data_IF_532855982088
#
_entry.id   IF_532855982088
#
_cell.length_a   1.000
_cell.length_b   1.000
_cell.length_c   1.000
_cell.angle_alpha   90.00
_cell.angle_beta   90.00
_cell.angle_gamma   90.00
#
_symmetry.space_group_name_H-M   'P 1'
#
loop_
_entity.id
_entity.type
_entity.pdbx_description
1 polymer ?
#
# COMPACT_ATOMS: atom_id res chain seq x y z
N UNK A 1 -59.33 -4.99 -7.65
CA UNK A 1 -58.67 -4.51 -5.92
C UNK A 1 -57.40 -5.92 -5.98
N UNK A 2 -56.22 -4.83 -5.41
CA UNK A 2 -55.18 -5.58 -5.07
C UNK A 2 -54.08 -4.13 -5.89
N UNK A 3 -53.88 -3.13 -5.56
CA UNK A 3 -53.06 -2.11 -6.10
C UNK A 3 -51.46 -2.32 -5.34
N UNK A 4 -50.67 -2.77 -6.30
CA UNK A 4 -48.98 -2.76 -5.41
C UNK A 4 -48.61 -1.67 -5.58
N UNK A 5 -48.54 -1.43 -4.17
CA UNK A 5 -47.51 -0.21 -3.64
C UNK A 5 -46.14 -0.24 -3.79
N UNK A 6 -45.33 0.50 -4.76
CA UNK A 6 -44.23 0.64 -4.75
C UNK A 6 -43.76 1.18 -3.29
N UNK A 7 -42.51 0.58 -2.59
CA UNK A 7 -42.03 1.14 -1.91
C UNK A 7 -40.56 1.70 -2.34
N UNK A 8 -41.10 3.25 -2.75
CA UNK A 8 -39.66 4.19 -2.78
C UNK A 8 -39.24 4.14 -1.71
N UNK A 9 -37.84 3.72 -1.05
CA UNK A 9 -37.42 4.49 0.10
C UNK A 9 -36.74 5.79 -0.40
N UNK A 10 -37.55 6.51 0.49
CA UNK A 10 -37.47 7.92 0.48
C UNK A 10 -35.92 7.97 1.20
N UNK A 11 -34.78 7.84 1.36
CA UNK A 11 -33.61 8.62 2.13
C UNK A 11 -34.10 9.86 2.39
N UNK A 12 -34.25 10.16 3.27
CA UNK A 12 -34.66 11.45 3.51
C UNK A 12 -33.11 12.52 3.82
N UNK A 13 -32.80 13.09 2.89
CA UNK A 13 -31.64 14.38 2.80
C UNK A 13 -32.11 15.13 3.44
N UNK A 14 -31.01 15.20 4.86
CA UNK A 14 -31.12 16.47 5.20
C UNK A 14 -30.62 17.77 4.33
N UNK A 15 -30.79 18.67 4.70
CA UNK A 15 -31.20 20.12 3.43
C UNK A 15 -29.26 20.07 3.60
N UNK A 16 -29.41 19.96 2.17
CA UNK A 16 -27.79 20.41 2.29
C UNK A 16 -27.50 21.60 2.31
N UNK A 17 -25.97 21.76 2.95
CA UNK A 17 -25.44 22.43 3.24
C UNK A 17 -24.90 23.57 2.30
N UNK A 18 -24.96 24.76 2.70
CA UNK A 18 -25.07 25.97 1.60
C UNK A 18 -23.27 25.97 1.04
N UNK A 19 -23.91 25.90 -0.18
CA UNK A 19 -21.96 26.18 -1.20
C UNK A 19 -21.22 24.79 -1.21
N UNK A 20 -21.82 24.00 -2.01
CA UNK A 20 -20.88 22.55 -2.50
C UNK A 20 -19.55 23.35 -3.30
N UNK A 21 -18.76 23.77 -2.53
CA UNK A 21 -17.51 24.23 -2.19
C UNK A 21 -16.52 22.44 -3.76
N UNK A 22 -15.86 22.97 -5.07
CA UNK A 22 -15.45 21.84 -5.63
C UNK A 22 -14.11 20.99 -5.02
N UNK A 23 -14.46 20.24 -4.43
CA UNK A 23 -12.58 19.15 -3.73
C UNK A 23 -12.17 19.15 -4.81
N UNK A 24 -10.97 19.14 -4.12
CA UNK A 24 -9.97 19.68 -4.80
C UNK A 24 -9.42 17.81 -5.78
N UNK A 25 -8.75 18.70 -6.93
CA UNK A 25 -8.14 17.29 -7.48
C UNK A 25 -7.01 17.23 -8.04
N UNK A 26 -6.09 16.12 -7.94
CA UNK A 26 -4.81 16.37 -7.65
C UNK A 26 -4.27 16.51 -9.24
N UNK A 27 -2.93 17.07 -8.99
CA UNK A 27 -2.35 17.90 -10.34
C UNK A 27 -1.14 16.66 -10.99
N UNK A 28 -0.97 16.05 -11.24
CA UNK A 28 -0.16 15.55 -11.83
C UNK A 28 1.53 15.29 -12.89
N UNK A 29 1.02 16.54 -12.88
CA UNK A 29 2.13 17.23 -13.64
C UNK A 29 3.27 17.81 -13.49
N UNK A 30 3.72 17.68 -12.26
CA UNK A 30 4.89 17.32 -11.45
C UNK A 30 5.83 16.10 -11.30
N UNK A 31 5.09 15.23 -12.36
CA UNK A 31 5.19 13.92 -12.87
C UNK A 31 5.71 13.95 -14.57
N UNK A 32 4.44 14.09 -14.77
CA UNK A 32 4.71 14.33 -16.23
C UNK A 32 3.43 14.74 -17.05
N UNK A 33 2.94 16.11 -17.65
CA UNK A 33 1.73 16.66 -18.32
C UNK A 33 1.03 15.62 -18.67
N UNK A 34 0.75 14.44 -19.18
CA UNK A 34 -0.35 13.56 -19.78
C UNK A 34 0.48 12.22 -20.09
N UNK A 35 -0.67 11.61 -20.51
CA UNK A 35 -0.19 10.47 -21.25
C UNK A 35 0.59 10.16 -22.36
N UNK A 36 0.24 10.73 -23.26
CA UNK A 36 1.01 11.18 -24.72
C UNK A 36 2.25 12.39 -24.42
N UNK A 37 2.75 12.48 -22.73
CA UNK A 37 4.07 13.43 -22.84
C UNK A 37 5.05 12.94 -23.59
N UNK A 38 5.68 13.67 -24.81
CA UNK A 38 6.94 12.88 -25.34
C UNK A 38 7.92 12.42 -23.80
N UNK A 39 8.13 13.07 -22.56
CA UNK A 39 8.86 12.99 -21.79
C UNK A 39 8.86 11.59 -21.37
N UNK A 40 7.94 10.89 -21.01
CA UNK A 40 7.06 9.39 -20.45
C UNK A 40 8.15 8.34 -21.80
N UNK A 41 8.34 9.19 -22.94
CA UNK A 41 8.57 7.88 -23.93
C UNK A 41 10.30 8.24 -23.71
N UNK A 42 10.57 9.56 -23.76
CA UNK A 42 12.04 9.92 -23.32
C UNK A 42 12.47 8.94 -22.61
N UNK A 43 11.66 9.46 -21.01
CA UNK A 43 12.10 8.53 -20.03
C UNK A 43 12.24 7.04 -19.72
N UNK A 44 11.31 6.22 -20.60
CA UNK A 44 11.03 5.19 -20.95
C UNK A 44 12.58 4.52 -21.96
N UNK A 45 12.83 5.26 -23.12
CA UNK A 45 13.26 4.89 -23.71
C UNK A 45 15.25 4.79 -23.17
N UNK A 46 15.56 6.39 -22.12
CA UNK A 46 16.64 6.44 -21.47
C UNK A 46 16.54 4.97 -20.54
N UNK A 47 15.62 4.91 -19.80
CA UNK A 47 15.21 4.11 -18.50
C UNK A 47 15.75 2.61 -19.62
N UNK A 48 15.58 1.77 -20.53
CA UNK A 48 15.78 0.54 -21.31
C UNK A 48 17.81 0.78 -21.46
N UNK A 49 18.39 2.35 -22.12
CA UNK A 49 19.38 2.69 -22.71
C UNK A 49 20.22 2.09 -21.16
N UNK A 50 20.18 3.06 -20.13
CA UNK A 50 20.50 2.98 -19.07
C UNK A 50 21.14 1.70 -17.92
N UNK A 51 19.74 0.79 -18.45
CA UNK A 51 19.83 -0.68 -17.88
C UNK A 51 20.53 -1.66 -18.39
N UNK A 52 20.00 -1.42 -19.71
CA UNK A 52 21.44 -2.56 -20.76
C UNK A 52 22.98 -1.99 -20.42
N UNK A 53 23.41 -0.24 -20.35
CA UNK A 53 24.74 0.19 -19.75
C UNK A 53 25.01 -0.35 -18.67
N UNK A 54 24.26 -0.22 -17.54
CA UNK A 54 24.79 -1.09 -16.21
C UNK A 54 25.04 -2.26 -16.10
N UNK A 55 24.18 -3.00 -16.91
CA UNK A 55 24.83 -4.41 -17.59
C UNK A 55 25.88 -4.72 -17.53
N UNK A 56 26.10 -3.97 -18.69
CA UNK A 56 27.65 -3.97 -19.69
C UNK A 56 28.77 -3.52 -18.57
N UNK A 57 28.15 -2.96 -17.75
CA UNK A 57 29.36 -2.09 -17.06
C UNK A 57 29.54 -2.99 -15.65
N UNK A 58 28.60 -3.67 -14.50
CA UNK A 58 29.00 -3.88 -13.97
C UNK A 58 28.79 -5.75 -13.84
N UNK A 59 27.72 -6.14 -14.54
CA UNK A 59 27.97 -7.47 -14.20
C UNK A 59 29.17 -8.24 -14.58
N UNK A 60 29.29 -9.17 -13.20
CA UNK A 60 29.93 -10.05 -12.73
C UNK A 60 31.61 -9.35 -12.60
N UNK A 61 31.68 -8.07 -12.63
CA UNK A 61 32.42 -7.26 -12.04
C UNK A 61 32.55 -6.68 -10.83
N UNK A 62 31.57 -6.64 -9.88
CA UNK A 62 31.47 -6.06 -8.65
C UNK A 62 32.28 -6.35 -7.79
N UNK A 63 32.77 -7.83 -7.48
CA UNK A 63 33.60 -8.08 -6.44
C UNK A 63 34.76 -7.85 -6.93
N UNK A 64 35.54 -7.62 -8.53
CA UNK A 64 36.63 -7.00 -8.34
C UNK A 64 36.37 -5.49 -8.18
N UNK A 65 35.51 -5.00 -8.55
CA UNK A 65 35.81 -3.66 -7.87
C UNK A 65 35.54 -3.54 -6.64
N UNK A 66 35.21 -4.22 -5.90
CA UNK A 66 35.58 -4.64 -4.23
C UNK A 66 36.56 -4.61 -3.77
N UNK A 67 37.64 -5.51 -4.45
CA UNK A 67 38.73 -5.83 -4.28
C UNK A 67 40.09 -4.80 -4.98
N UNK A 68 39.70 -3.88 -5.87
CA UNK A 68 40.27 -3.32 -6.31
C UNK A 68 40.67 -1.78 -5.64
N UNK A 69 41.89 -1.06 -6.39
CA UNK A 69 41.59 0.26 -5.65
C UNK A 69 40.73 1.77 -6.21
N UNK A 70 40.30 2.11 -5.22
CA UNK A 70 38.99 2.95 -5.23
C UNK A 70 37.83 2.48 -5.15
N UNK A 71 37.27 1.10 -4.43
CA UNK A 71 36.76 0.37 -4.19
C UNK A 71 35.15 1.27 -3.87
N UNK A 72 35.59 1.65 -2.56
CA UNK A 72 34.37 2.62 -2.08
C UNK A 72 34.02 3.98 -3.56
N UNK A 73 34.86 4.24 -4.31
CA UNK A 73 34.51 5.19 -4.83
C UNK A 73 33.53 4.50 -6.29
N UNK A 74 34.11 3.56 -7.14
CA UNK A 74 33.46 2.62 -7.83
C UNK A 74 32.28 1.87 -7.80
N UNK A 75 31.79 1.15 -6.73
CA UNK A 75 30.93 0.59 -5.76
C UNK A 75 29.55 1.89 -5.44
N UNK A 76 30.57 2.88 -5.04
CA UNK A 76 29.55 3.95 -5.39
C UNK A 76 28.73 4.50 -6.35
N UNK A 77 29.58 4.85 -7.35
CA UNK A 77 28.95 4.97 -8.79
C UNK A 77 28.17 4.18 -9.13
N UNK A 78 28.12 2.88 -8.91
CA UNK A 78 27.26 1.75 -9.36
C UNK A 78 26.00 1.74 -8.31
N UNK A 79 26.18 2.14 -7.08
CA UNK A 79 24.71 2.20 -6.24
C UNK A 79 24.39 3.35 -6.82
N UNK A 80 24.87 4.51 -7.09
CA UNK A 80 24.11 5.75 -7.23
C UNK A 80 23.67 5.76 -8.66
N UNK A 81 24.01 5.44 -9.80
CA UNK A 81 23.52 4.58 -10.68
C UNK A 81 22.46 4.08 -10.87
N UNK A 82 22.27 3.14 -9.87
CA UNK A 82 20.96 2.11 -9.26
C UNK A 82 20.58 3.11 -8.38
N UNK A 83 20.19 3.78 -7.98
CA UNK A 83 19.22 4.73 -6.73
C UNK A 83 18.63 5.56 -7.95
N UNK A 84 19.49 6.11 -8.78
CA UNK A 84 19.03 6.94 -10.26
C UNK A 84 17.76 5.85 -11.27
N UNK A 85 18.28 4.89 -11.09
CA UNK A 85 17.39 4.05 -12.22
C UNK A 85 16.43 4.25 -11.27
N UNK A 86 16.35 3.44 -9.82
CA UNK A 86 15.25 3.41 -9.33
C UNK A 86 14.24 4.14 -9.08
N UNK A 87 14.86 5.56 -9.14
CA UNK A 87 13.91 6.78 -9.27
C UNK A 87 13.18 7.26 -10.73
N UNK A 88 14.04 6.79 -11.41
CA UNK A 88 13.52 7.05 -12.97
C UNK A 88 12.44 6.29 -13.48
N UNK A 89 12.23 4.93 -13.09
CA UNK A 89 11.72 3.78 -12.97
C UNK A 89 10.06 4.15 -12.38
N UNK A 90 10.25 4.10 -11.21
CA UNK A 90 9.57 4.77 -9.88
C UNK A 90 8.65 5.44 -10.43
N UNK A 91 8.98 7.03 -10.87
CA UNK A 91 8.49 8.20 -11.32
C UNK A 91 7.58 7.73 -12.21
N UNK A 92 7.84 7.12 -13.41
CA UNK A 92 7.09 6.28 -14.33
C UNK A 92 6.12 5.97 -13.88
N UNK A 93 6.58 4.89 -13.06
CA UNK A 93 4.95 3.47 -12.60
C UNK A 93 4.40 4.57 -11.79
N UNK A 94 4.79 5.40 -11.09
CA UNK A 94 4.08 6.17 -9.85
C UNK A 94 3.31 6.81 -11.18
N UNK A 95 3.83 7.52 -11.87
CA UNK A 95 2.34 8.68 -12.84
C UNK A 95 1.44 7.46 -13.43
N UNK A 96 1.99 6.58 -14.34
CA UNK A 96 0.91 5.56 -14.77
C UNK A 96 0.16 4.92 -13.17
N UNK A 97 0.09 4.52 -12.39
CA UNK A 97 -0.35 3.91 -11.36
C UNK A 97 -1.78 4.82 -11.21
N UNK A 98 -0.76 6.51 -10.67
CA UNK A 98 -1.79 7.20 -10.08
C UNK A 98 -3.41 7.99 -11.28
N UNK A 99 -2.46 7.60 -12.69
CA UNK A 99 -3.66 8.15 -13.39
C UNK A 99 -4.85 7.07 -13.50
N UNK A 100 -4.64 5.82 -13.17
CA UNK A 100 -5.08 4.86 -13.74
C UNK A 100 -5.97 4.64 -11.88
N UNK A 101 -5.67 4.72 -10.97
CA UNK A 101 -6.20 5.01 -9.84
C UNK A 101 -7.73 5.91 -10.20
N UNK A 102 -6.74 7.13 -10.58
CA UNK A 102 -8.03 8.13 -10.64
C UNK A 102 -9.21 8.04 -11.68
N UNK A 103 -9.29 7.16 -12.34
CA UNK A 103 -10.19 5.84 -13.18
C UNK A 103 -9.88 4.89 -14.08
N UNK A 104 -10.05 3.83 -12.73
CA UNK A 104 -10.13 2.27 -13.10
C UNK A 104 -10.92 1.82 -14.65
N UNK A 105 -11.86 2.28 -15.35
CA UNK A 105 -12.36 2.08 -15.88
C UNK A 105 -12.05 3.00 -16.89
N UNK A 106 -11.63 3.98 -17.27
CA UNK A 106 -11.00 4.24 -18.35
C UNK A 106 -9.99 3.34 -19.25
N UNK A 107 -10.24 3.19 -20.72
CA UNK A 107 -9.06 1.87 -21.44
C UNK A 107 -7.83 2.98 -22.14
N UNK A 108 -7.69 4.07 -21.56
CA UNK A 108 -6.45 4.52 -22.34
C UNK A 108 -5.36 4.17 -20.82
N UNK A 109 -6.27 4.82 -19.48
CA UNK A 109 -5.58 4.65 -18.50
C UNK A 109 -5.17 3.47 -18.30
N UNK A 110 -6.00 2.52 -18.60
CA UNK A 110 -5.83 0.98 -17.96
C UNK A 110 -4.85 0.26 -19.21
N UNK A 111 -4.95 0.70 -20.69
CA UNK A 111 -3.75 0.47 -21.39
C UNK A 111 -2.08 1.47 -20.97
N UNK A 112 -2.46 2.22 -20.96
CA UNK A 112 -0.77 3.51 -20.42
C UNK A 112 -0.43 2.47 -19.24
N UNK A 113 -1.38 2.01 -18.01
CA UNK A 113 -0.53 1.51 -16.72
C UNK A 113 0.23 0.15 -17.08
N UNK A 114 -1.10 -0.90 -17.82
CA UNK A 114 -0.15 -2.10 -18.36
C UNK A 114 0.48 -2.14 -19.01
N UNK A 115 1.51 -0.99 -20.50
CA UNK A 115 2.17 -0.80 -21.41
C UNK A 115 3.79 -0.11 -20.55
N UNK A 116 3.58 0.75 -19.68
CA UNK A 116 4.22 1.35 -18.52
C UNK A 116 5.15 0.22 -17.70
N UNK A 117 3.91 -0.55 -17.09
CA UNK A 117 4.07 -1.93 -16.17
C UNK A 117 5.20 -2.79 -17.04
N UNK A 118 4.75 -3.24 -17.93
CA UNK A 118 5.77 -3.90 -18.76
C UNK A 118 7.12 -3.24 -18.71
N UNK A 119 7.04 -2.45 -19.45
CA UNK A 119 8.17 -2.38 -19.73
C UNK A 119 9.17 -1.88 -18.30
N UNK A 120 8.34 -0.97 -17.31
CA UNK A 120 9.25 -1.45 -16.00
C UNK A 120 9.62 -2.77 -15.17
N UNK A 121 9.04 -3.52 -15.41
CA UNK A 121 9.25 -4.90 -15.15
C UNK A 121 9.50 -5.88 -15.57
N UNK A 122 10.22 -5.30 -17.08
CA UNK A 122 11.96 -5.91 -17.51
C UNK A 122 12.46 -5.21 -17.79
N UNK A 123 12.75 -3.65 -17.16
CA UNK A 123 13.82 -3.47 -16.49
C UNK A 123 14.41 -3.61 -15.46
N UNK A 124 13.33 -4.20 -14.70
CA UNK A 124 13.86 -4.30 -13.39
C UNK A 124 14.07 -5.73 -12.35
N UNK A 125 13.87 -6.76 -14.17
CA UNK A 125 14.56 -8.41 -13.99
C UNK A 125 16.17 -8.11 -14.63
N UNK A 126 16.28 -6.97 -15.36
CA UNK A 126 17.41 -7.22 -16.16
C UNK A 126 18.44 -6.20 -14.86
N UNK A 127 17.98 -5.53 -13.83
CA UNK A 127 18.86 -4.94 -12.66
C UNK A 127 18.93 -6.19 -11.30
N UNK A 128 18.01 -7.30 -11.40
CA UNK A 128 18.00 -7.93 -10.23
C UNK A 128 19.67 -8.49 -9.88
N UNK A 129 20.17 -9.16 -11.16
CA UNK A 129 21.24 -9.17 -10.88
C UNK A 129 22.75 -8.22 -9.91
N UNK A 130 22.19 -7.06 -9.75
CA UNK A 130 23.01 -6.03 -9.52
C UNK A 130 22.97 -6.76 -7.83
N UNK A 131 21.77 -6.84 -7.00
CA UNK A 131 21.74 -6.88 -5.66
C UNK A 131 22.09 -8.28 -5.19
N UNK A 132 21.88 -9.28 -6.34
CA UNK A 132 22.66 -10.51 -6.27
C UNK A 132 24.09 -10.93 -5.52
N UNK A 133 24.25 -10.11 -6.91
CA UNK A 133 26.03 -9.92 -7.04
C UNK A 133 26.49 -9.20 -5.66
N UNK A 134 25.89 -7.95 -5.29
CA UNK A 134 26.86 -7.61 -3.81
C UNK A 134 26.26 -8.39 -2.53
N UNK A 135 24.98 -9.56 -3.06
CA UNK A 135 25.08 -10.32 -1.48
C UNK A 135 26.01 -11.56 -1.40
N UNK A 136 26.56 -12.00 -2.59
CA UNK A 136 27.55 -12.89 -3.03
C UNK A 136 28.64 -12.49 -2.92
N UNK A 137 29.27 -11.37 -2.84
CA UNK A 137 31.00 -10.65 -2.23
C UNK A 137 31.07 -10.96 -1.03
N UNK A 138 32.41 -10.71 -0.52
CA UNK A 138 33.07 -11.34 0.20
C UNK A 138 32.44 -9.94 1.39
N UNK A 139 32.28 -10.48 2.52
CA UNK A 139 31.56 -9.72 3.57
C UNK A 139 32.69 -8.09 4.42
N UNK A 140 33.87 -8.73 4.25
CA UNK A 140 35.10 -7.75 4.60
C UNK A 140 35.25 -6.80 3.74
N UNK A 141 35.38 -7.30 2.42
CA UNK A 141 35.73 -6.70 1.04
C UNK A 141 34.65 -5.44 0.83
N UNK A 142 33.24 -5.85 0.98
CA UNK A 142 32.17 -4.82 0.74
C UNK A 142 32.01 -3.86 1.90
N UNK A 143 32.25 -4.00 3.33
CA UNK A 143 31.83 -3.78 4.58
C UNK A 143 33.35 -2.77 4.46
N UNK A 144 34.16 -3.25 3.93
CA UNK A 144 35.69 -2.29 4.32
C UNK A 144 35.62 -0.78 3.69
N UNK A 145 34.74 -1.28 2.18
CA UNK A 145 34.59 0.13 1.02
C UNK A 145 33.24 0.61 1.61
N UNK A 146 32.23 0.36 2.22
CA UNK A 146 31.08 0.93 3.10
C UNK A 146 31.62 1.60 4.15
N UNK A 147 32.42 1.50 4.60
CA UNK A 147 32.94 2.59 6.00
C UNK A 147 34.20 3.38 4.88
N UNK A 148 33.95 3.94 4.02
CA UNK A 148 34.57 5.56 3.51
C UNK A 148 33.60 6.13 2.48
N UNK A 149 33.72 7.11 2.01
CA UNK A 149 33.24 7.77 1.73
C UNK A 149 33.54 7.42 -0.34
N UNK A 150 32.65 7.40 -1.28
CA UNK A 150 30.93 7.80 -1.34
C UNK A 150 30.38 6.87 -0.79
N UNK A 151 30.94 5.60 -0.44
CA UNK A 151 30.12 4.39 -0.59
C UNK A 151 29.38 4.33 0.68
N UNK A 152 30.03 4.83 1.83
CA UNK A 152 29.48 5.28 3.24
C UNK A 152 27.73 5.91 3.42
N UNK A 153 27.35 6.78 2.34
CA UNK A 153 26.43 7.26 2.11
C UNK A 153 25.16 5.91 2.69
N UNK A 154 25.29 5.00 1.70
CA UNK A 154 24.71 3.80 0.88
C UNK A 154 24.55 2.66 2.18
N UNK A 155 25.29 2.49 3.35
CA UNK A 155 25.87 1.74 4.19
C UNK A 155 24.69 0.94 4.74
N UNK A 156 23.82 1.63 5.06
CA UNK A 156 22.25 0.86 5.94
C UNK A 156 21.78 0.05 4.81
N UNK A 157 21.42 0.54 3.81
CA UNK A 157 21.03 0.13 2.20
C UNK A 157 21.90 -1.72 2.17
N UNK A 158 23.22 -1.49 1.91
CA UNK A 158 24.02 -2.78 1.74
C UNK A 158 23.98 -3.84 3.44
N UNK A 159 24.03 -2.97 4.55
CA UNK A 159 23.80 -4.11 5.76
C UNK A 159 22.44 -4.79 5.33
N UNK A 160 21.55 -4.19 4.80
CA UNK A 160 20.07 -4.77 4.45
C UNK A 160 20.17 -5.89 3.88
N UNK A 161 20.78 -5.74 2.52
CA UNK A 161 21.07 -7.05 1.42
C UNK A 161 21.92 -8.09 1.88
N UNK A 162 23.03 -7.56 3.19
CA UNK A 162 23.91 -8.67 3.59
C UNK A 162 23.13 -9.66 4.71
N UNK A 163 21.82 -9.09 5.07
CA UNK A 163 21.08 -9.97 5.98
C UNK A 163 20.49 -10.63 5.07
N UNK A 164 20.20 -10.41 4.26
CA UNK A 164 19.77 -11.51 3.28
C UNK A 164 20.73 -12.49 3.20
N UNK A 165 21.62 -12.46 2.80
CA UNK A 165 22.78 -13.49 2.64
C UNK A 165 22.68 -15.07 3.08
N UNK A 166 22.40 -15.45 4.08
CA UNK A 166 21.96 -16.83 4.60
C UNK A 166 21.06 -17.19 3.82
N UNK A 167 19.85 -16.85 3.35
CA UNK A 167 18.49 -17.11 2.76
C UNK A 167 18.70 -17.11 1.10
N UNK A 168 19.51 -16.24 0.87
CA UNK A 168 19.70 -16.21 -0.60
C UNK A 168 19.90 -17.78 -1.55
N UNK A 169 19.23 -17.71 -2.62
CA UNK A 169 19.44 -19.17 -3.39
C UNK A 169 20.42 -19.00 -4.66
N UNK A 170 20.54 -19.80 -5.16
CA UNK A 170 21.87 -20.15 -6.25
C UNK A 170 21.20 -19.04 -7.39
N UNK A 171 21.71 -18.48 -8.30
CA UNK A 171 21.32 -17.72 -9.08
C UNK A 171 20.33 -18.54 -9.79
N UNK A 172 20.40 -19.59 -10.79
CA UNK A 172 18.97 -20.04 -11.30
C UNK A 172 18.21 -20.77 -10.38
N UNK A 173 17.55 -20.97 -9.02
CA UNK A 173 17.27 -21.22 -8.66
C UNK A 173 16.52 -19.82 -8.09
N UNK A 174 16.83 -19.20 -8.38
CA UNK A 174 16.13 -17.51 -7.77
C UNK A 174 15.60 -17.24 -9.03
N UNK A 175 16.12 -17.25 -9.78
CA UNK A 175 15.38 -16.82 -11.35
C UNK A 175 14.18 -17.80 -11.52
N UNK A 176 14.25 -19.38 -10.78
CA UNK A 176 12.92 -20.09 -11.39
C UNK A 176 11.69 -19.41 -10.36
N UNK A 177 12.64 -19.06 -9.02
CA UNK A 177 11.50 -18.59 -8.11
C UNK A 177 10.80 -17.43 -8.63
N UNK A 178 11.37 -16.62 -8.92
CA UNK A 178 10.91 -15.26 -9.38
C UNK A 178 10.43 -15.17 -10.55
N UNK A 179 10.38 -16.57 -11.70
CA UNK A 179 10.00 -16.75 -12.86
C UNK A 179 8.20 -17.44 -12.54
N UNK A 180 8.47 -18.00 -11.67
CA UNK A 180 7.69 -19.18 -11.00
C UNK A 180 6.43 -18.63 -10.11
N UNK A 181 6.67 -17.12 -9.70
CA UNK A 181 5.79 -16.21 -8.48
C UNK A 181 4.56 -15.66 -9.68
N UNK A 182 4.89 -15.95 -10.99
CA UNK A 182 3.64 -15.13 -11.66
C UNK A 182 2.62 -16.18 -11.65
N UNK A 183 2.75 -17.67 -12.12
CA UNK A 183 1.98 -18.72 -12.04
C UNK A 183 2.02 -19.39 -11.13
N UNK A 184 2.31 -19.74 -9.92
CA UNK A 184 2.38 -19.49 -8.69
C UNK A 184 1.76 -18.68 -8.12
N UNK A 185 2.43 -18.30 -6.99
CA UNK A 185 1.48 -17.02 -5.56
C UNK A 185 0.47 -16.49 -6.22
N UNK A 186 1.18 -15.32 -7.23
CA UNK A 186 0.55 -14.56 -8.29
C UNK A 186 -0.66 -14.82 -8.49
N UNK A 187 -0.81 -16.05 -9.08
CA UNK A 187 -2.38 -16.44 -9.90
C UNK A 187 -3.33 -17.37 -8.78
N UNK A 188 -3.06 -17.34 -7.74
CA UNK A 188 -3.61 -17.96 -6.49
C UNK A 188 -4.53 -16.53 -5.91
N UNK A 189 -3.83 -15.67 -5.39
CA UNK A 189 -3.63 -14.18 -5.49
C UNK A 189 -5.10 -13.68 -6.14
N UNK A 190 -4.67 -13.75 -7.34
CA UNK A 190 -5.80 -13.13 -8.27
C UNK A 190 -7.02 -14.08 -8.71
N UNK A 191 -6.56 -15.70 -8.68
CA UNK A 191 -7.85 -16.27 -8.08
C UNK A 191 -9.01 -15.62 -6.98
N UNK A 192 -8.23 -15.59 -5.48
CA UNK A 192 -9.11 -15.12 -4.61
C UNK A 192 -9.41 -13.38 -5.02
N UNK A 193 -8.87 -12.71 -5.25
CA UNK A 193 -9.65 -11.72 -5.88
C UNK A 193 -10.65 -11.26 -6.63
N UNK A 194 -10.36 -12.48 -7.66
CA UNK A 194 -11.52 -12.44 -9.05
C UNK A 194 -12.66 -13.30 -8.63
N UNK A 195 -12.40 -14.30 -7.86
CA UNK A 195 -13.60 -14.84 -6.84
C UNK A 195 -13.97 -14.10 -6.14
N UNK A 196 -13.67 -13.36 -4.57
CA UNK A 196 -15.03 -12.18 -4.37
C UNK A 196 -15.20 -11.21 -4.95
N UNK A 197 -15.06 -10.39 -6.16
CA UNK A 197 -15.31 -9.31 -6.74
C UNK A 197 -16.44 -10.21 -7.46
N UNK A 198 -16.21 -11.60 -7.89
CA UNK A 198 -17.23 -12.07 -8.32
C UNK A 198 -18.83 -12.27 -7.70
N UNK A 199 -18.51 -12.60 -6.15
CA UNK A 199 -19.51 -12.66 -5.50
C UNK A 199 -20.44 -11.74 -5.44
N UNK A 200 -21.75 -12.51 -5.20
CA UNK A 200 -22.97 -11.36 -4.79
C UNK A 200 -23.91 -11.93 -3.18
N UNK A 201 -24.24 -11.07 -2.60
CA UNK A 201 -24.57 -11.58 -0.82
C UNK A 201 -26.18 -10.74 -1.67
N UNK A 202 -26.76 -11.37 -0.86
CA UNK A 202 -28.47 -11.16 -0.75
C UNK A 202 -28.55 -10.48 0.56
N UNK A 203 -28.92 -9.33 0.70
CA UNK A 203 -29.36 -8.20 1.72
C UNK A 203 -30.78 -7.90 1.44
N UNK A 204 -31.72 -7.75 2.43
CA UNK A 204 -32.95 -7.23 1.97
C UNK A 204 -33.37 -7.61 0.48
N UNK A 205 -33.58 -8.85 0.00
CA UNK A 205 -33.94 -9.15 -1.28
C UNK A 205 -32.84 -8.48 -2.39
N UNK A 206 -32.36 -7.72 -2.04
CA UNK A 206 -31.41 -7.42 -3.10
C UNK A 206 -29.98 -8.03 -3.21
N UNK A 207 -29.44 -8.15 -4.68
CA UNK A 207 -28.15 -8.85 -4.92
C UNK A 207 -26.84 -7.83 -4.95
N UNK A 208 -25.95 -7.68 -3.96
CA UNK A 208 -25.14 -6.89 -3.78
C UNK A 208 -23.55 -7.07 -3.65
N UNK A 209 -22.60 -6.61 -4.16
CA UNK A 209 -21.36 -6.90 -4.08
C UNK A 209 -20.61 -6.73 -2.40
N UNK A 210 -19.48 -7.37 -2.63
CA UNK A 210 -19.12 -7.45 -0.77
C UNK A 210 -18.71 -5.54 -0.06
N UNK A 211 -18.19 -4.96 -1.25
CA UNK A 211 -18.12 -3.89 -0.45
C UNK A 211 -19.22 -3.10 -0.04
N UNK A 212 -20.72 -3.23 -0.20
CA UNK A 212 -22.05 -2.37 -0.47
C UNK A 212 -22.01 -3.39 0.67
N UNK A 213 -21.97 -4.55 1.04
CA UNK A 213 -22.25 -5.62 2.14
C UNK A 213 -21.40 -5.35 3.52
N UNK A 214 -20.09 -4.72 3.47
CA UNK A 214 -19.27 -4.35 4.72
C UNK A 214 -20.01 -2.85 5.15
N UNK A 215 -20.33 -2.00 3.95
CA UNK A 215 -20.49 -0.77 4.75
C UNK A 215 -21.75 -1.20 5.55
N UNK A 216 -22.97 -2.01 5.04
CA UNK A 216 -24.21 -2.40 5.91
C UNK A 216 -23.69 -2.76 7.25
N UNK A 217 -22.76 -3.24 7.54
CA UNK A 217 -22.23 -3.68 8.77
C UNK A 217 -21.94 -2.39 9.55
N UNK A 218 -22.18 -1.29 9.05
CA UNK A 218 -21.88 -0.29 10.39
C UNK A 218 -23.25 0.67 10.42
N UNK A 219 -24.00 0.36 9.52
CA UNK A 219 -25.69 1.23 9.93
C UNK A 219 -25.99 1.32 11.02
N UNK A 220 -26.50 2.09 11.69
CA UNK A 220 -27.11 2.60 12.58
C UNK A 220 -28.48 1.64 13.29
N UNK A 221 -29.23 1.09 12.12
CA UNK A 221 -30.18 -0.14 12.29
C UNK A 221 -29.40 -1.50 12.71
N UNK A 222 -29.53 -1.96 13.71
CA UNK A 222 -29.42 -3.23 13.56
C UNK A 222 -30.03 -4.48 12.92
N UNK A 223 -31.02 -4.42 12.80
CA UNK A 223 -31.56 -5.31 11.53
C UNK A 223 -30.96 -5.61 10.20
N UNK A 224 -30.63 -4.33 9.73
CA UNK A 224 -29.59 -4.03 8.31
C UNK A 224 -28.23 -4.66 8.46
N UNK A 225 -27.58 -4.19 9.71
CA UNK A 225 -26.43 -5.18 10.16
C UNK A 225 -26.22 -6.51 10.04
N UNK A 226 -27.22 -6.85 10.56
CA UNK A 226 -27.55 -9.02 10.94
C UNK A 226 -28.08 -9.18 9.49
N UNK A 227 -28.61 -8.86 8.71
CA UNK A 227 -29.07 -9.05 7.56
C UNK A 227 -27.53 -9.40 6.35
N UNK A 228 -26.99 -8.18 6.70
CA UNK A 228 -25.37 -8.33 6.12
C UNK A 228 -24.53 -9.40 6.35
N UNK A 229 -24.34 -9.22 7.92
CA UNK A 229 -23.54 -10.19 8.58
C UNK A 229 -23.90 -11.70 8.43
N UNK A 230 -24.70 -12.02 8.41
CA UNK A 230 -25.30 -13.01 7.79
C UNK A 230 -25.08 -13.31 6.25
N UNK A 231 -25.40 -12.74 5.51
CA UNK A 231 -25.48 -12.56 4.22
C UNK A 231 -24.14 -13.36 3.66
N UNK A 232 -23.10 -12.48 4.38
CA UNK A 232 -21.83 -12.53 4.45
C UNK A 232 -21.58 -13.91 4.51
N UNK A 233 -21.77 -14.80 5.69
CA UNK A 233 -21.52 -15.77 6.70
C UNK A 233 -22.03 -16.62 5.72
N UNK A 234 -23.23 -16.97 4.82
CA UNK A 234 -23.80 -17.78 3.69
C UNK A 234 -22.72 -17.59 2.53
N UNK A 235 -22.68 -16.70 2.07
CA UNK A 235 -22.10 -16.72 0.40
C UNK A 235 -20.61 -17.38 1.08
N UNK A 236 -19.95 -16.78 1.76
CA UNK A 236 -18.70 -17.36 2.22
C UNK A 236 -18.55 -18.74 2.40
N UNK A 237 -19.38 -19.67 3.08
CA UNK A 237 -19.60 -20.88 3.84
C UNK A 237 -20.27 -21.42 2.31
N UNK A 238 -20.79 -21.36 1.41
CA UNK A 238 -20.62 -21.83 0.29
C UNK A 238 -19.81 -22.01 -0.90
N UNK A 239 -18.57 -20.99 -0.57
CA UNK A 239 -17.58 -20.89 -1.25
C UNK A 239 -16.41 -21.62 -0.59
N UNK A 240 -16.50 -21.86 0.99
CA UNK A 240 -15.93 -22.71 1.79
C UNK A 240 -14.59 -23.33 1.02
N UNK A 241 -14.70 -24.13 0.11
CA UNK A 241 -14.27 -25.25 -0.31
C UNK A 241 -12.78 -24.19 -1.19
N UNK A 242 -13.47 -23.36 -1.97
CA UNK A 242 -12.21 -22.62 -3.03
C UNK A 242 -11.21 -21.90 -2.15
N UNK A 243 -11.65 -21.32 -1.44
CA UNK A 243 -10.96 -20.76 -0.44
C UNK A 243 -9.97 -21.31 0.76
N UNK A 244 -10.36 -22.40 0.96
CA UNK A 244 -9.86 -23.14 1.77
C UNK A 244 -8.40 -23.78 0.74
N UNK A 245 -8.95 -23.99 -0.32
CA UNK A 245 -7.73 -24.63 -1.51
C UNK A 245 -6.77 -23.49 -1.99
N UNK A 246 -7.64 -22.33 -2.23
CA UNK A 246 -6.31 -20.94 -2.51
C UNK A 246 -5.28 -21.20 -1.30
N UNK A 247 -6.17 -20.75 0.18
CA UNK A 247 -5.40 -20.70 1.42
C UNK A 247 -4.43 -21.54 1.21
N UNK A 248 -4.66 -22.84 1.43
CA UNK A 248 -3.59 -24.22 1.62
C UNK A 248 -2.75 -24.18 0.56
N UNK A 249 -3.09 -23.80 -0.86
CA UNK A 249 -1.65 -23.90 -1.77
C UNK A 249 -0.87 -22.70 -1.70
N UNK A 250 -1.42 -20.82 -1.28
CA UNK A 250 -0.64 -20.46 -0.78
C UNK A 250 0.35 -20.60 0.73
N UNK A 251 -0.42 -21.44 1.41
CA UNK A 251 0.48 -22.01 2.87
C UNK A 251 1.47 -23.06 2.13
N UNK A 252 1.89 -23.71 1.38
CA UNK A 252 2.21 -24.36 0.66
C UNK A 252 3.37 -24.32 0.18
N UNK A 253 3.18 -23.06 -0.88
CA UNK A 253 3.50 -22.66 -1.79
C UNK A 253 5.05 -21.04 -0.55
N UNK A 254 4.84 -21.05 0.04
CA UNK A 254 5.10 -20.45 0.97
C UNK A 254 6.06 -21.33 1.86
N UNK A 255 6.12 -22.45 2.91
CA UNK A 255 6.51 -23.21 3.57
C UNK A 255 7.55 -23.77 2.58
N UNK A 256 7.19 -23.91 1.24
CA UNK A 256 8.47 -24.64 0.06
C UNK A 256 9.51 -23.84 0.01
N UNK A 257 9.26 -22.38 -0.16
CA UNK A 257 10.30 -20.88 -0.40
C UNK A 257 10.98 -20.79 0.68
N UNK A 258 10.18 -21.26 1.96
CA UNK A 258 10.98 -21.06 3.46
C UNK A 258 11.79 -21.96 3.64
N UNK A 259 11.36 -23.29 3.20
CA UNK A 259 11.89 -24.47 3.31
C UNK A 259 13.23 -24.26 2.61
N UNK A 260 13.30 -24.05 1.14
CA UNK A 260 14.73 -23.83 0.29
C UNK A 260 15.50 -22.74 0.78
N UNK A 261 15.20 -21.98 1.37
CA UNK A 261 15.83 -20.24 2.21
C UNK A 261 16.38 -20.91 3.72
N UNK A 262 15.81 -21.91 3.99
CA UNK A 262 16.42 -22.04 5.52
C UNK A 262 15.95 -21.26 6.61
N UNK A 263 14.53 -20.45 6.25
CA UNK A 263 13.88 -20.34 7.27
C UNK A 263 12.93 -21.08 8.42
N UNK A 264 12.90 -20.96 9.61
CA UNK A 264 12.51 -22.02 10.51
C UNK A 264 11.05 -21.43 10.84
N UNK A 265 10.93 -20.31 10.67
CA UNK A 265 9.36 -20.42 11.73
C UNK A 265 8.87 -19.48 10.42
N UNK A 266 7.20 -19.54 10.12
CA UNK A 266 6.56 -18.71 8.83
C UNK A 266 6.69 -16.84 8.76
N UNK A 267 7.36 -16.92 9.84
CA UNK A 267 7.54 -15.25 10.19
C UNK A 267 8.82 -14.92 10.04
N UNK A 268 9.88 -15.62 9.80
CA UNK A 268 11.59 -15.38 9.80
C UNK A 268 11.80 -14.51 8.63
N UNK A 269 11.16 -14.80 7.46
CA UNK A 269 11.37 -13.95 6.19
C UNK A 269 10.70 -12.84 6.64
N UNK A 270 9.36 -12.47 7.19
CA UNK A 270 9.14 -10.67 7.54
C UNK A 270 9.61 -10.61 8.59
N UNK A 271 10.11 -10.89 9.36
CA UNK A 271 11.15 -10.46 10.46
C UNK A 271 12.11 -9.85 9.99
N UNK A 272 12.76 -10.46 9.34
CA UNK A 272 14.29 -10.24 8.22
C UNK A 272 13.44 -8.73 7.31
N UNK A 273 12.75 -9.44 6.43
CA UNK A 273 12.62 -7.72 6.11
C UNK A 273 12.03 -6.39 6.63
N UNK A 274 11.52 -7.25 7.95
CA UNK A 274 11.26 -5.56 8.73
C UNK A 274 12.17 -5.52 9.76
N UNK A 275 13.34 -5.99 10.01
CA UNK A 275 14.33 -5.70 10.62
C UNK A 275 14.16 -5.84 12.17
N UNK A 276 12.95 -7.00 12.87
CA UNK A 276 12.35 -6.98 13.91
C UNK A 276 12.60 -8.47 14.47
N UNK A 277 13.70 -8.23 15.52
CA UNK A 277 13.91 -10.06 16.12
C UNK A 277 12.40 -10.65 16.36
N UNK A 278 12.18 -12.14 16.72
CA UNK A 278 11.07 -12.40 16.79
C UNK A 278 10.58 -12.21 18.62
N UNK A 279 11.32 -12.00 19.22
CA UNK A 279 11.05 -11.86 20.29
C UNK A 279 10.15 -10.67 20.74
N UNK A 280 10.82 -9.67 20.24
CA UNK A 280 9.68 -8.14 19.76
C UNK A 280 8.26 -8.56 19.71
N UNK A 281 8.07 -9.33 18.33
CA UNK A 281 6.92 -9.25 18.10
C UNK A 281 5.74 -10.37 19.03
N UNK A 282 6.58 -11.30 19.34
CA UNK A 282 6.27 -12.14 20.57
C UNK A 282 5.78 -11.99 21.53
N UNK A 283 6.19 -10.94 22.25
CA UNK A 283 6.19 -10.05 23.64
C UNK A 283 4.46 -8.81 23.28
N UNK A 284 4.71 -8.46 21.77
CA UNK A 284 3.88 -7.61 21.58
C UNK A 284 2.64 -8.02 21.27
N UNK A 285 2.22 -9.48 21.14
CA UNK A 285 1.27 -10.60 20.75
C UNK A 285 1.02 -10.79 22.53
N UNK A 286 1.73 -11.49 23.21
CA UNK A 286 1.48 -11.60 24.09
C UNK A 286 1.09 -10.29 25.32
N UNK A 287 1.35 -9.32 25.43
CA UNK A 287 1.47 -8.24 25.77
C UNK A 287 -0.18 -7.90 25.16
N UNK A 288 -0.59 -7.82 24.37
CA UNK A 288 -2.22 -7.96 24.05
C UNK A 288 -3.11 -8.85 24.34
N UNK A 289 -2.87 -10.17 24.07
CA UNK A 289 -3.39 -10.67 24.48
C UNK A 289 -3.74 -11.11 26.20
N UNK A 290 -2.84 -10.85 27.08
CA UNK A 290 -2.82 -10.42 28.48
C UNK A 290 -4.10 -9.36 28.98
N UNK A 291 -3.66 -8.44 27.88
CA UNK A 291 -4.69 -7.38 28.29
C UNK A 291 -6.11 -7.12 27.63
N UNK A 292 -6.54 -8.39 26.95
CA UNK A 292 -7.89 -8.63 26.41
C UNK A 292 -9.07 -8.86 27.51
N UNK A 293 -8.85 -9.14 28.59
CA UNK A 293 -9.58 -9.18 29.74
C UNK A 293 -9.98 -7.44 30.20
N UNK A 294 -9.36 -6.63 30.38
CA UNK A 294 -8.74 -5.31 31.03
C UNK A 294 -9.59 -4.29 30.34
N UNK A 295 -8.92 -4.76 28.59
CA UNK A 295 -9.51 -3.76 27.32
C UNK A 295 -10.47 -4.00 26.59
N UNK A 296 -10.36 -4.91 25.94
CA UNK A 296 -11.42 -5.40 24.69
C UNK A 296 -12.38 -5.62 25.22
N UNK A 297 -12.57 -6.67 26.59
CA UNK A 297 -13.37 -7.24 26.74
C UNK A 297 -14.37 -5.98 27.44
N UNK A 298 -13.47 -5.63 28.25
CA UNK A 298 -14.33 -3.97 29.12
C UNK A 298 -14.96 -3.11 28.28
N UNK A 299 -14.10 -3.04 27.08
CA UNK A 299 -14.85 -2.04 25.54
C UNK A 299 -16.34 -2.92 25.51
N UNK A 300 -15.97 -3.78 25.37
CA UNK A 300 -17.16 -4.59 24.24
C UNK A 300 -18.06 -4.46 25.62
N UNK A 301 -18.17 -4.51 26.75
CA UNK A 301 -19.09 -4.83 27.98
C UNK A 301 -20.19 -3.67 27.84
N UNK A 302 -19.11 -2.74 27.98
CA UNK A 302 -19.30 -0.83 28.10
C UNK A 302 -20.03 -0.55 26.61
N UNK A 303 -20.04 -0.93 25.43
CA UNK A 303 -20.54 -0.96 24.15
C UNK A 303 -21.87 -1.33 24.51
N UNK A 304 -22.05 -2.81 24.66
CA UNK A 304 -23.71 -3.51 24.87
C UNK A 304 -24.51 -2.85 25.82
N UNK A 305 -23.47 -2.14 27.03
CA UNK A 305 -24.64 -1.25 28.19
C UNK A 305 -24.82 -0.18 27.35
N UNK A 306 -24.51 0.50 26.28
CA UNK A 306 -25.00 1.82 25.83
C UNK A 306 -25.85 1.40 24.45
N UNK A 307 -25.87 0.34 24.45
CA UNK A 307 -26.99 -0.26 23.39
C UNK A 307 -28.40 -1.12 24.24
N UNK A 308 -28.04 -1.32 24.97
CA UNK A 308 -29.10 -1.75 26.36
C UNK A 308 -29.23 -2.84 26.24
N UNK A 309 -28.07 -3.81 26.04
CA UNK A 309 -27.94 -5.22 25.36
C UNK A 309 -26.86 -5.96 26.81
N UNK A 310 -27.34 -7.08 27.08
CA UNK A 310 -26.99 -8.01 28.05
C UNK A 310 -25.02 -8.58 27.44
N UNK A 311 -25.24 -8.70 25.99
CA UNK A 311 -23.98 -9.23 25.43
C UNK A 311 -24.05 -8.37 23.82
N UNK A 312 -22.89 -8.34 23.06
CA UNK A 312 -22.82 -7.92 21.74
C UNK A 312 -23.05 -9.10 20.67
N UNK A 313 -23.99 -8.68 20.26
CA UNK A 313 -23.76 -10.24 18.62
C UNK A 313 -22.66 -9.37 17.75
N UNK A 314 -21.89 -10.26 17.16
CA UNK A 314 -20.83 -10.09 16.22
C UNK A 314 -20.54 -8.68 15.18
N UNK A 315 -22.20 -8.86 14.70
CA UNK A 315 -22.84 -7.71 13.97
C UNK A 315 -22.78 -6.05 14.15
N UNK A 316 -22.66 -5.93 15.61
CA UNK A 316 -22.65 -4.81 16.50
C UNK A 316 -21.36 -4.50 16.66
N UNK A 317 -20.20 -4.88 16.72
CA UNK A 317 -18.74 -4.66 16.87
C UNK A 317 -18.19 -3.34 16.19
N UNK A 318 -19.18 -2.87 14.95
CA UNK A 318 -18.79 -1.99 14.18
C UNK A 318 -19.85 -0.68 13.72
N UNK A 319 -20.89 -1.13 14.52
CA UNK A 319 -22.01 0.11 14.94
C UNK A 319 -21.31 1.17 15.55
N UNK A 320 -22.47 2.49 14.79
CA UNK A 320 -21.96 3.92 15.83
C UNK A 320 -22.44 3.44 17.01
N UNK A 321 -22.29 4.40 17.79
CA UNK A 321 -22.93 4.04 19.02
C UNK A 321 -24.26 5.10 19.09
N UNK A 322 -25.36 4.58 19.71
CA UNK A 322 -27.05 4.98 19.20
C UNK A 322 -27.24 6.68 19.57
N UNK A 323 -26.06 7.40 20.06
CA UNK A 323 -26.30 8.77 20.84
C UNK A 323 -25.63 9.38 19.63
N UNK A 324 -24.54 8.81 18.85
CA UNK A 324 -23.84 9.83 18.26
C UNK A 324 -24.08 10.46 17.05
N UNK A 325 -24.31 11.66 17.11
CA UNK A 325 -25.15 12.58 16.12
C UNK A 325 -24.40 12.07 14.55
N UNK A 326 -24.87 11.86 13.29
CA UNK A 326 -24.13 12.29 12.02
C UNK A 326 -23.26 13.75 11.37
N UNK A 327 -22.27 14.16 12.56
CA UNK A 327 -22.16 15.82 11.80
C UNK A 327 -21.50 15.40 10.57
N UNK A 328 -21.65 16.56 9.22
CA UNK A 328 -20.82 16.44 8.81
C UNK A 328 -20.07 17.61 8.40
N UNK A 329 -18.71 17.66 8.08
CA UNK A 329 -17.62 18.28 7.73
C UNK A 329 -17.66 19.00 6.05
N UNK A 330 -17.37 19.64 6.33
CA UNK A 330 -17.21 20.78 4.92
C UNK A 330 -15.63 20.38 4.38
N UNK A 331 -15.24 20.94 3.64
CA UNK A 331 -13.71 20.45 3.20
C UNK A 331 -12.85 21.51 3.88
N UNK A 332 -13.48 22.68 4.18
CA UNK A 332 -12.49 23.75 4.56
C UNK A 332 -12.54 23.47 6.13
N UNK A 333 -13.60 23.10 6.84
CA UNK A 333 -13.71 22.74 7.98
C UNK A 333 -12.29 21.43 8.16
N UNK A 334 -12.55 20.09 7.11
CA UNK A 334 -11.72 19.34 7.82
C UNK A 334 -10.26 19.52 7.26
N UNK A 335 -9.66 20.65 6.54
CA UNK A 335 -8.39 21.04 6.29
C UNK A 335 -8.42 21.89 7.51
N UNK A 336 -8.69 22.84 8.04
CA UNK A 336 -8.64 23.61 9.55
C UNK A 336 -8.07 22.50 10.23
N UNK A 337 -9.03 21.63 10.40
CA UNK A 337 -8.85 20.63 11.58
C UNK A 337 -7.30 20.00 11.84
N UNK A 338 -7.67 19.58 10.37
CA UNK A 338 -6.43 18.64 10.25
C UNK A 338 -4.70 19.82 10.39
N UNK A 339 -5.23 21.27 9.93
CA UNK A 339 -4.08 21.50 10.09
C UNK A 339 -3.39 21.99 11.80
N UNK A 340 -4.76 22.50 12.24
CA UNK A 340 -4.61 22.76 13.54
C UNK A 340 -3.67 21.57 14.51
N UNK A 341 -4.01 20.76 14.06
CA UNK A 341 -3.75 19.25 14.90
C UNK A 341 -2.52 19.26 14.60
N UNK A 342 -2.24 19.45 13.31
CA UNK A 342 -0.31 19.19 13.13
C UNK A 342 -0.26 19.80 13.91
N UNK A 343 -0.41 21.46 13.65
CA UNK A 343 0.65 22.54 14.23
C UNK A 343 0.39 22.47 15.43
N UNK A 344 -0.56 22.38 16.37
CA UNK A 344 -0.34 21.82 17.71
C UNK A 344 0.33 21.04 18.15
N UNK A 345 0.87 20.12 17.05
CA UNK A 345 1.96 18.57 17.67
C UNK A 345 3.29 19.09 17.45
N UNK A 346 3.32 19.55 15.97
CA UNK A 346 4.59 20.31 15.67
C UNK A 346 4.33 21.20 14.54
N UNK A 347 4.96 22.21 14.15
CA UNK A 347 3.90 23.74 13.33
C UNK A 347 4.61 22.87 12.08
N UNK A 348 6.44 22.28 11.66
CA UNK A 348 6.54 21.59 11.07
C UNK A 348 5.60 20.35 9.60
N UNK A 349 5.01 19.77 10.65
CA UNK A 349 4.27 19.23 10.20
C UNK A 349 3.13 19.73 9.88
N UNK A 350 2.43 20.73 9.70
CA UNK A 350 1.25 21.85 9.36
C UNK A 350 2.25 22.20 8.11
N UNK A 351 3.06 22.59 8.36
CA UNK A 351 3.66 23.32 7.20
C UNK A 351 3.58 22.55 5.70
N UNK A 352 4.28 21.06 5.90
CA UNK A 352 4.38 20.06 5.17
C UNK A 352 2.83 19.78 4.68
N UNK A 353 2.14 19.58 5.29
CA UNK A 353 0.77 18.89 5.01
C UNK A 353 0.18 19.91 4.57
N UNK A 354 0.43 21.71 4.58
CA UNK A 354 -0.04 23.13 4.45
C UNK A 354 0.30 22.53 2.69
N UNK A 355 1.24 22.46 2.21
CA UNK A 355 1.73 22.30 0.86
C UNK A 355 0.82 21.48 0.08
N UNK A 356 0.34 20.01 0.63
CA UNK A 356 -0.43 19.14 -0.23
C UNK A 356 -2.04 20.18 -0.65
N UNK A 357 -2.80 20.87 0.36
CA UNK A 357 -3.76 21.46 -0.17
C UNK A 357 -3.42 22.63 -0.91
N UNK A 358 -2.65 23.51 -0.72
CA UNK A 358 -2.04 24.85 -1.41
C UNK A 358 -2.12 24.49 -3.36
N UNK A 359 -0.80 23.13 -3.38
CA UNK A 359 -0.38 22.63 -4.35
C UNK A 359 -1.18 21.64 -5.57
N UNK A 360 -2.36 20.96 -4.89
CA UNK A 360 -2.96 20.38 -5.43
C UNK A 360 -2.58 18.81 -5.19
N UNK A 361 -1.96 18.51 -3.97
CA UNK A 361 -1.16 16.79 -4.57
C UNK A 361 -2.66 15.84 -3.61
N UNK A 362 -3.68 16.02 -3.35
CA UNK A 362 -4.62 15.98 -2.84
C UNK A 362 -6.32 15.60 -4.17
N UNK A 363 -6.42 14.51 -4.47
CA UNK A 363 -6.95 13.85 -5.23
C UNK A 363 -8.83 13.23 -4.15
N UNK A 364 -9.30 14.45 -3.78
CA UNK A 364 -10.17 14.56 -2.82
C UNK A 364 -11.62 13.80 -3.36
N UNK A 365 -12.66 14.28 -4.51
CA UNK A 365 -13.83 13.52 -4.93
C UNK A 365 -14.49 12.35 -4.77
N UNK A 366 -15.18 11.93 -4.33
CA UNK A 366 -15.93 10.66 -5.23
C UNK A 366 -16.07 10.32 -6.76
N UNK A 367 -15.88 9.86 -7.18
CA UNK A 367 -16.59 10.00 -8.88
C UNK A 367 -16.44 8.85 -9.53
N UNK A 368 -17.30 8.47 -10.45
CA UNK A 368 -17.61 6.90 -11.13
C UNK A 368 -16.00 6.48 -11.71
N UNK A 369 -15.63 5.18 -11.37
CA UNK A 369 -14.23 4.53 -11.83
C UNK A 369 -12.86 4.97 -10.99
N UNK A 370 -13.30 5.70 -10.20
CA UNK A 370 -12.14 6.31 -9.13
C UNK A 370 -12.07 4.89 -8.56
N UNK A 371 -10.60 4.41 -8.08
CA UNK A 371 -10.11 3.94 -7.07
C UNK A 371 -10.73 4.18 -5.72
N UNK A 372 -11.29 2.98 -4.94
CA UNK A 372 -12.09 2.91 -3.79
C UNK A 372 -10.90 3.03 -2.35
N UNK A 373 -11.73 3.18 -1.40
CA UNK A 373 -10.56 3.97 -0.28
C UNK A 373 -10.11 4.63 -0.02
N UNK A 374 -8.50 5.29 0.31
CA UNK A 374 -7.62 6.45 0.48
C UNK A 374 -6.00 5.55 0.24
N UNK A 375 -4.97 6.31 -0.16
CA UNK A 375 -4.09 6.24 0.29
C UNK A 375 -3.29 7.75 0.01
N UNK A 376 -1.64 6.98 0.74
CA UNK A 376 -0.71 8.40 0.23
C UNK A 376 0.30 7.70 -0.24
N UNK A 377 0.67 8.16 -2.21
CA UNK A 377 1.98 7.55 -2.64
C UNK A 377 2.84 7.98 -2.56
N UNK A 378 3.90 7.39 -1.69
CA UNK A 378 4.79 8.14 -2.22
C UNK A 378 5.80 8.84 -3.30
N UNK A 379 5.41 7.98 -4.58
CA UNK A 379 6.10 8.44 -5.57
C UNK A 379 7.47 7.74 -5.57
N UNK A 380 8.38 9.35 -5.60
CA UNK A 380 9.93 9.10 -5.76
C UNK A 380 10.94 10.44 -5.08
N UNK A 381 11.37 10.23 -4.88
CA UNK A 381 12.29 11.42 -4.00
C UNK A 381 12.79 12.63 -4.60
N UNK A 382 12.86 12.19 -5.95
CA UNK A 382 12.86 13.26 -6.86
C UNK A 382 11.35 14.09 -7.35
N UNK A 383 10.32 13.76 -7.16
CA UNK A 383 9.01 14.22 -6.76
C UNK A 383 8.30 14.70 -4.78
N UNK A 384 7.32 14.56 -5.40
CA UNK A 384 6.38 14.96 -3.79
C UNK A 384 5.42 13.38 -3.99
N UNK A 385 4.95 13.30 -2.23
CA UNK A 385 3.58 12.36 -2.70
C UNK A 385 2.14 12.86 -3.21
N UNK A 386 1.23 11.90 -3.63
CA UNK A 386 0.10 12.51 -4.10
C UNK A 386 -0.52 11.80 -2.80
N UNK A 387 -2.22 11.86 -2.38
CA UNK A 387 -2.86 11.93 -1.62
C UNK A 387 -4.33 11.45 -2.38
N UNK A 388 -4.60 9.96 -2.19
CA UNK A 388 -6.15 9.94 -2.62
C UNK A 388 -6.94 9.89 -1.53
N UNK A 389 -8.54 10.30 -1.81
CA UNK A 389 -9.43 10.24 -1.12
C UNK A 389 -11.05 10.32 -1.73
N UNK A 390 -11.67 9.54 -0.88
CA UNK A 390 -12.73 9.57 -1.28
C UNK A 390 -14.11 10.53 -0.07
N UNK A 391 -14.25 11.51 -0.18
CA UNK A 391 -14.23 12.34 0.90
C UNK A 391 -15.99 12.89 0.49
N UNK A 392 -16.84 12.23 1.51
CA UNK A 392 -18.00 12.70 1.75
C UNK A 392 -18.32 13.51 2.94
N UNK A 393 -17.53 13.90 3.63
CA UNK A 393 -17.98 14.91 4.77
C UNK A 393 -17.85 14.53 6.25
N UNK A 394 -17.82 13.20 6.40
CA UNK A 394 -17.82 12.23 7.64
C UNK A 394 -17.12 12.39 8.26
N UNK A 395 -16.82 12.33 10.01
CA UNK A 395 -15.99 12.18 10.58
C UNK A 395 -15.05 10.83 10.34
N UNK A 396 -15.72 10.16 9.70
CA UNK A 396 -13.80 9.32 9.39
C UNK A 396 -12.77 9.71 8.00
N UNK A 397 -13.92 10.47 6.90
CA UNK A 397 -13.10 11.08 6.53
C UNK A 397 -12.43 11.86 6.65
N UNK A 398 -12.88 12.70 7.39
CA UNK A 398 -11.55 13.78 8.38
C UNK A 398 -10.35 12.83 9.15
N UNK A 399 -10.93 11.84 9.34
CA UNK A 399 -9.63 11.13 10.11
C UNK A 399 -8.85 10.62 9.59
N UNK A 400 -9.53 9.70 7.81
CA UNK A 400 -8.56 9.22 6.90
C UNK A 400 -7.66 10.43 6.18
N UNK A 401 -8.20 11.82 6.13
CA UNK A 401 -7.30 12.38 5.42
C UNK A 401 -6.10 13.41 6.20
N UNK A 402 -6.70 13.09 7.75
CA UNK A 402 -5.08 12.92 8.45
C UNK A 402 -4.41 12.37 8.77
N UNK A 403 -4.79 10.31 8.55
CA UNK A 403 -4.60 9.56 8.43
C UNK A 403 -2.88 9.50 7.06
N UNK A 404 -3.67 9.64 6.02
CA UNK A 404 -3.16 9.75 4.63
C UNK A 404 -1.78 11.13 4.28
N UNK A 405 -2.53 12.20 4.95
CA UNK A 405 -1.29 13.14 5.43
C UNK A 405 -0.54 13.18 6.17
N UNK A 406 -0.20 12.09 7.22
CA UNK A 406 0.70 11.18 7.91
C UNK A 406 1.74 11.08 7.51
N UNK A 407 1.09 10.12 6.16
CA UNK A 407 2.23 9.34 5.45
C UNK A 407 2.92 10.33 4.59
N UNK A 408 2.09 11.11 3.46
CA UNK A 408 2.57 12.09 3.46
C UNK A 408 3.45 13.40 4.17
N UNK A 409 3.71 13.59 5.02
CA UNK A 409 4.59 14.13 5.67
C UNK A 409 6.00 13.25 6.16
N UNK A 410 5.57 12.24 6.51
CA UNK A 410 6.40 10.93 6.95
C UNK A 410 7.61 10.87 5.21
N UNK A 411 7.24 10.74 4.38
CA UNK A 411 7.30 10.53 2.79
C UNK A 411 8.20 11.57 2.35
N UNK A 412 7.84 12.97 2.72
CA UNK A 412 8.22 14.41 2.08
C UNK A 412 9.60 14.38 3.12
N UNK A 413 9.50 13.40 4.29
CA UNK A 413 10.89 13.63 5.28
C UNK A 413 11.94 13.07 5.22
N UNK A 414 11.19 11.92 4.37
CA UNK A 414 12.18 10.81 4.08
C UNK A 414 12.96 10.92 2.64
N UNK A 415 12.45 11.30 2.09
CA UNK A 415 12.75 11.83 0.81
C UNK A 415 14.53 11.89 0.31
N UNK A 416 14.91 13.00 1.46
CA UNK A 416 16.18 13.00 1.29
C UNK A 416 17.10 12.02 1.71
N UNK A 417 16.77 10.68 2.24
CA UNK A 417 17.25 9.63 1.68
C UNK A 417 17.51 8.51 0.29
N UNK A 418 16.59 9.43 -0.19
CA UNK A 418 17.03 8.84 -1.85
C UNK A 418 16.15 7.35 -1.68
N UNK A 419 16.18 7.01 -3.39
CA UNK A 419 15.15 5.83 -3.50
C UNK A 419 15.28 4.58 -3.10
N UNK A 420 16.73 4.26 -2.33
CA UNK A 420 16.79 3.36 -1.90
C UNK A 420 16.65 3.04 -0.21
N UNK A 421 16.69 4.34 0.50
CA UNK A 421 16.46 4.55 1.76
C UNK A 421 14.89 5.03 2.55
N UNK A 422 14.96 5.86 1.57
CA UNK A 422 13.44 6.47 1.56
C UNK A 422 12.44 5.67 2.07
N UNK A 423 12.19 5.02 0.94
CA UNK A 423 10.97 3.93 1.58
C UNK A 423 11.22 3.34 3.22
N UNK A 424 9.44 3.26 3.84
CA UNK A 424 9.67 2.36 4.78
C UNK A 424 9.46 1.15 4.61
N UNK A 425 9.96 0.43 5.74
CA UNK A 425 10.03 -1.01 5.86
C UNK A 425 8.24 -1.23 5.89
N UNK A 426 7.46 -0.95 5.29
CA UNK A 426 6.22 -1.28 5.33
C UNK A 426 5.17 -2.64 5.47
N UNK A 427 5.48 -3.22 6.59
CA UNK A 427 4.73 -4.70 6.76
C UNK A 427 4.84 -5.47 5.92
#
# INVERSE_FOLDING_TARGET
MFSARSFAHSIAEAPAAKTAERLPEWNLADLYPGIDSPQVASDLAKAAQEVAQFGKDYRGRLESLAKGPDASVKLGEAVARYEALQDLLGRLMSFAGLLYSGDTTDPARAKFYGDVQEKVTNASAQLLFFQLELNRMDDAALMAAASKEPLSRWKPWLEDIRMEKPYELEDKLEELFHEKYISGAAAWNRLFDDTIAGLRFKVAGEELAIEPVLNLMQDSREETRREAAQAIGVTLRNNLRTFSLITNTLAKDKEISDRWRGFQDVADSRHLSNRVEREVVEALAQAVEAAHPRLSHRYYKLKAKWFGKEALDYWDRSAPLPSTPAKRYSWPEAREIVLEAYDGFAPRMAEIAGRFFEKNWIDAPVRPGKAPGAFSHPTVPSAHPYVLLNFQGKTRDVMTLAHELGHGVHQVLAARQGALMAPTPLT
#
